data_IF_799661316926
#
_entry.id   IF_799661316926
#
_cell.length_a   1.000
_cell.length_b   1.000
_cell.length_c   1.000
_cell.angle_alpha   90.00
_cell.angle_beta   90.00
_cell.angle_gamma   90.00
#
_symmetry.space_group_name_H-M   'P 1'
#
loop_
_entity.id
_entity.type
_entity.pdbx_description
1 polymer ?
#
# COMPACT_ATOMS: atom_id res chain seq x y z
N UNK A 1 -15.21 4.46 19.37
CA UNK A 1 -13.71 4.06 19.44
C UNK A 1 -12.99 3.26 20.55
N UNK A 2 -13.12 3.94 21.43
CA UNK A 2 -12.63 3.38 23.10
C UNK A 2 -13.24 2.07 23.25
N UNK A 3 -14.24 1.78 23.42
CA UNK A 3 -15.35 -0.07 23.57
C UNK A 3 -14.44 -0.55 22.86
N UNK A 4 -14.28 -0.16 21.60
CA UNK A 4 -13.62 -1.17 20.91
C UNK A 4 -12.15 -1.50 20.68
N UNK A 5 -11.29 -0.48 20.82
CA UNK A 5 -10.06 -0.79 21.57
C UNK A 5 -10.21 -1.38 22.85
N UNK A 6 -10.94 -0.74 24.05
CA UNK A 6 -10.85 -1.93 25.31
C UNK A 6 -10.89 -3.03 24.37
N UNK A 7 -12.15 -3.61 24.25
CA UNK A 7 -12.51 -5.05 23.88
C UNK A 7 -11.21 -5.65 22.90
N UNK A 8 -10.51 -4.99 22.14
CA UNK A 8 -9.70 -5.26 21.22
C UNK A 8 -8.29 -5.81 21.99
N UNK A 9 -8.25 -4.83 23.03
CA UNK A 9 -6.78 -5.33 24.06
C UNK A 9 -7.13 -5.92 25.18
N UNK A 10 -8.33 -6.36 25.46
CA UNK A 10 -8.56 -7.38 26.25
C UNK A 10 -8.53 -8.53 25.85
N UNK A 11 -8.64 -9.03 24.69
CA UNK A 11 -8.96 -9.99 23.85
C UNK A 11 -7.51 -10.71 23.59
N UNK A 12 -7.20 -11.94 24.88
CA UNK A 12 -5.83 -12.84 24.38
C UNK A 12 -5.63 -13.12 22.65
N UNK A 13 -6.72 -13.72 22.47
CA UNK A 13 -6.94 -14.41 21.27
C UNK A 13 -6.57 -13.40 20.02
N UNK A 14 -7.49 -12.06 20.15
CA UNK A 14 -6.74 -11.12 19.14
C UNK A 14 -5.28 -10.81 19.27
N UNK A 15 -4.69 -10.31 20.30
CA UNK A 15 -3.84 -10.01 20.43
C UNK A 15 -2.82 -11.06 19.83
N UNK A 16 -2.47 -12.93 19.86
CA UNK A 16 -2.34 -13.57 19.28
C UNK A 16 -2.21 -13.38 17.58
N UNK A 17 -3.66 -13.20 17.02
CA UNK A 17 -3.71 -13.13 15.66
C UNK A 17 -3.00 -11.74 15.28
N UNK A 18 -2.73 -10.62 15.97
CA UNK A 18 -2.34 -9.38 15.26
C UNK A 18 -0.29 -9.62 15.28
N UNK A 19 0.18 -10.24 16.17
CA UNK A 19 1.15 -11.13 16.59
C UNK A 19 1.66 -11.87 14.79
N UNK A 20 0.73 -12.67 14.50
CA UNK A 20 0.76 -14.04 13.69
C UNK A 20 0.39 -13.40 12.24
N UNK A 21 -0.29 -12.74 11.80
CA UNK A 21 -1.56 -11.83 10.62
C UNK A 21 -0.43 -10.68 10.44
N UNK A 22 -0.40 -10.58 8.58
CA UNK A 22 0.16 -8.85 8.77
C UNK A 22 -0.95 -7.86 8.89
N UNK A 23 -0.62 -6.76 8.97
CA UNK A 23 -1.07 -5.77 9.74
C UNK A 23 -2.62 -5.79 8.70
N UNK A 24 -2.49 -5.68 7.52
CA UNK A 24 -3.64 -5.83 6.75
C UNK A 24 -4.69 -6.86 6.67
N UNK A 25 -4.04 -8.45 6.69
CA UNK A 25 -4.80 -9.38 6.88
C UNK A 25 -5.73 -9.59 8.91
N UNK A 26 -4.67 -8.72 9.67
CA UNK A 26 -5.83 -8.91 10.92
C UNK A 26 -7.08 -8.03 10.36
N UNK A 27 -6.37 -6.70 10.40
CA UNK A 27 -7.96 -5.56 10.32
C UNK A 27 -9.20 -6.09 9.38
N UNK A 28 -9.11 -6.77 8.02
CA UNK A 28 -9.34 -7.50 7.33
C UNK A 28 -10.06 -8.69 8.09
N UNK A 29 -9.58 -9.38 8.95
CA UNK A 29 -10.23 -10.19 9.81
C UNK A 29 -11.31 -9.83 11.47
N UNK A 30 -10.95 -8.68 11.51
CA UNK A 30 -11.38 -8.35 13.19
C UNK A 30 -12.77 -7.36 12.35
N UNK A 31 -12.73 -6.80 11.32
CA UNK A 31 -13.61 -5.64 10.41
C UNK A 31 -15.10 -6.12 10.61
N UNK A 32 -15.68 -7.03 10.62
CA UNK A 32 -16.83 -7.71 11.36
C UNK A 32 -17.04 -6.74 12.94
N UNK A 33 -16.37 -6.95 13.84
CA UNK A 33 -16.71 -7.01 15.29
C UNK A 33 -16.22 -5.82 16.28
N UNK A 34 -15.11 -5.04 14.62
CA UNK A 34 -14.25 -3.99 15.04
C UNK A 34 -14.40 -2.58 14.13
N UNK A 35 -15.52 -2.30 13.70
CA UNK A 35 -15.72 -1.85 12.18
C UNK A 35 -16.04 -0.11 12.49
N UNK A 36 -15.44 0.45 13.25
CA UNK A 36 -14.58 1.45 13.57
C UNK A 36 -13.21 1.92 13.70
N UNK A 37 -12.82 0.89 14.15
CA UNK A 37 -11.50 0.62 13.91
C UNK A 37 -10.61 0.41 12.59
N UNK A 38 -11.59 -0.95 12.33
CA UNK A 38 -10.85 -1.42 10.61
C UNK A 38 -11.12 -0.63 9.91
N UNK A 39 -12.69 0.22 9.74
CA UNK A 39 -13.08 1.25 9.10
C UNK A 39 -11.90 2.48 8.42
N UNK A 40 -10.97 2.82 9.66
CA UNK A 40 -10.00 3.83 9.82
C UNK A 40 -8.94 3.21 9.03
N UNK A 41 -8.08 1.78 9.66
CA UNK A 41 -7.18 1.60 9.70
C UNK A 41 -6.92 0.39 8.18
N UNK A 42 -8.14 -0.07 7.80
CA UNK A 42 -7.77 -0.65 6.29
C UNK A 42 -7.44 -0.11 5.52
N UNK A 43 -8.17 1.50 4.98
CA UNK A 43 -7.34 2.21 4.12
C UNK A 43 -6.28 2.37 4.05
N UNK A 44 -5.49 3.21 5.29
CA UNK A 44 -4.52 3.77 5.84
C UNK A 44 -3.46 2.15 5.42
N UNK A 45 -3.80 1.13 5.41
CA UNK A 45 -2.71 -0.36 4.66
C UNK A 45 -3.49 -0.48 3.41
N UNK A 46 -4.07 0.02 2.97
CA UNK A 46 -4.03 -0.15 1.09
C UNK A 46 -3.04 0.81 0.52
N UNK A 47 -2.08 -0.33 -0.35
CA UNK A 47 -1.11 0.75 -1.23
C UNK A 47 -1.82 1.81 -1.86
N UNK A 48 -2.89 1.85 -2.24
CA UNK A 48 -3.10 2.90 -3.42
C UNK A 48 -4.13 4.51 -2.48
N UNK A 49 -3.65 4.03 -1.46
CA UNK A 49 -4.42 5.43 -0.54
C UNK A 49 -2.78 6.46 0.24
N UNK A 50 -1.92 6.04 -0.02
CA UNK A 50 -0.73 7.08 -0.20
C UNK A 50 -0.49 7.07 -1.73
N UNK A 51 -0.58 8.66 -1.83
CA UNK A 51 -0.46 8.95 -3.76
C UNK A 51 0.53 8.80 -4.17
N UNK A 52 1.56 7.80 -3.17
CA UNK A 52 2.94 7.59 -4.02
C UNK A 52 2.40 6.79 -5.45
N UNK A 53 1.35 5.43 -5.16
CA UNK A 53 1.53 4.59 -6.37
C UNK A 53 0.66 5.64 -7.45
N UNK A 54 0.04 6.30 -6.86
CA UNK A 54 -0.64 7.85 -8.20
C UNK A 54 0.39 8.68 -9.15
N UNK A 55 1.07 8.97 -8.13
CA UNK A 55 2.54 10.32 -8.21
C UNK A 55 3.01 8.98 -9.13
N UNK A 56 3.81 8.03 -9.13
CA UNK A 56 4.32 6.43 -10.12
C UNK A 56 4.03 6.66 -11.03
N UNK A 57 2.14 6.45 -11.22
CA UNK A 57 1.93 6.08 -12.39
C UNK A 57 1.61 7.53 -13.31
N UNK A 58 1.19 8.37 -12.51
CA UNK A 58 1.38 9.70 -13.22
C UNK A 58 2.47 9.91 -13.70
N UNK A 59 3.81 10.05 -12.93
CA UNK A 59 5.17 10.33 -13.68
C UNK A 59 5.33 9.55 -14.31
N UNK A 60 5.04 8.17 -15.10
CA UNK A 60 5.50 7.02 -15.51
C UNK A 60 4.16 7.36 -16.71
N UNK A 61 3.27 7.76 -16.46
CA UNK A 61 2.39 8.37 -17.65
C UNK A 61 3.36 9.65 -18.35
N UNK A 62 3.24 10.41 -17.62
CA UNK A 62 4.03 11.31 -18.02
C UNK A 62 4.94 11.76 -18.54
N UNK A 63 6.25 11.17 -18.27
CA UNK A 63 7.35 10.33 -19.14
C UNK A 63 6.93 9.86 -20.24
N UNK A 64 6.23 8.96 -20.24
CA UNK A 64 5.84 8.35 -21.82
C UNK A 64 5.42 8.89 -22.40
N UNK A 65 4.35 10.37 -22.13
CA UNK A 65 3.79 11.05 -23.50
C UNK A 65 4.69 12.06 -23.38
N UNK A 66 5.89 12.53 -22.99
CA UNK A 66 7.15 12.81 -23.40
C UNK A 66 8.00 12.07 -24.40
N UNK A 67 7.69 11.01 -24.14
CA UNK A 67 8.84 10.08 -25.12
C UNK A 67 8.06 9.54 -26.27
N UNK A 68 6.88 9.80 -26.29
CA UNK A 68 5.58 9.36 -27.73
C UNK A 68 5.89 10.30 -28.18
N UNK A 69 6.23 11.52 -27.95
CA UNK A 69 6.58 13.04 -28.76
C UNK A 69 8.01 12.27 -29.15
N UNK A 70 8.98 11.97 -28.68
CA UNK A 70 9.98 11.68 -29.58
C UNK A 70 10.11 10.49 -30.64
N UNK A 71 9.34 9.26 -30.55
CA UNK A 71 8.71 8.59 -31.10
C UNK A 71 9.16 6.70 -31.00
N UNK A 72 9.02 6.41 -30.21
CA UNK A 72 9.42 5.32 -29.75
C UNK A 72 8.39 4.43 -28.87
N UNK A 73 7.80 3.28 -29.76
CA UNK A 73 6.51 2.91 -29.63
C UNK A 73 6.35 2.31 -28.30
N UNK A 74 5.30 3.02 -27.37
CA UNK A 74 4.98 2.93 -26.03
C UNK A 74 4.36 1.58 -25.62
N UNK A 75 3.91 0.94 -26.07
CA UNK A 75 3.10 -0.01 -25.89
C UNK A 75 4.37 -1.18 -25.18
N UNK A 76 5.49 -1.32 -26.28
CA UNK A 76 6.20 -2.57 -25.79
C UNK A 76 7.03 -2.27 -24.55
N UNK A 77 7.22 -0.66 -24.32
CA UNK A 77 8.19 -0.38 -23.57
C UNK A 77 6.94 -0.10 -21.86
N UNK A 78 5.98 -0.16 -21.77
CA UNK A 78 5.09 -0.64 -20.90
C UNK A 78 5.02 -1.41 -20.52
N UNK A 79 4.93 -2.97 -21.18
CA UNK A 79 5.09 -4.06 -20.46
C UNK A 79 6.42 -4.40 -19.89
N UNK A 80 7.23 -4.07 -20.02
CA UNK A 80 8.90 -4.38 -19.73
C UNK A 80 8.53 -3.09 -18.32
N UNK A 81 8.64 -2.29 -18.33
CA UNK A 81 8.54 -1.79 -17.38
C UNK A 81 7.10 -1.82 -15.75
N UNK A 82 6.05 -1.93 -16.55
CA UNK A 82 4.91 -2.70 -15.51
C UNK A 82 5.46 -4.34 -14.83
N UNK A 83 6.65 -4.81 -16.04
CA UNK A 83 6.73 -6.40 -15.48
C UNK A 83 7.77 -6.53 -14.42
N UNK A 84 8.80 -4.86 -14.69
CA UNK A 84 10.13 -4.73 -13.83
C UNK A 84 9.32 -4.31 -12.90
N UNK A 85 8.52 -3.40 -12.72
CA UNK A 85 7.93 -2.59 -11.58
C UNK A 85 6.60 -3.34 -10.59
N UNK A 86 6.93 -4.84 -10.46
CA UNK A 86 6.44 -5.73 -9.17
C UNK A 86 7.75 -4.84 -8.34
N UNK A 87 7.02 -3.68 -7.63
CA UNK A 87 8.46 -3.16 -6.97
C UNK A 87 8.81 -4.08 -5.62
N UNK A 88 10.01 -4.83 -5.81
CA UNK A 88 10.86 -5.07 -4.23
C UNK A 88 10.35 -3.47 -3.69
N UNK A 89 9.12 -3.27 -2.51
CA UNK A 89 8.86 -2.36 -1.96
C UNK A 89 9.85 -2.04 -0.86
N UNK A 90 10.76 -2.93 -0.53
CA UNK A 90 11.18 -2.88 0.66
C UNK A 90 13.29 -1.83 0.32
N UNK A 91 12.74 -1.99 -1.26
CA UNK A 91 14.19 -1.01 -1.68
C UNK A 91 13.76 0.53 -1.96
N UNK A 92 12.29 0.20 -1.70
CA UNK A 92 12.40 1.88 -2.26
C UNK A 92 12.15 2.88 -0.67
N UNK A 93 11.66 1.68 0.13
CA UNK A 93 11.45 2.36 1.28
C UNK A 93 13.35 2.83 2.27
N UNK A 94 14.12 2.29 1.71
CA UNK A 94 14.98 2.35 2.22
C UNK A 94 15.90 3.55 1.49
N UNK A 95 15.51 4.22 0.39
CA UNK A 95 15.58 5.19 -0.33
C UNK A 95 16.04 6.70 -0.17
N UNK A 96 14.37 6.42 0.59
CA UNK A 96 14.16 7.91 1.27
C UNK A 96 14.75 8.01 2.85
N UNK A 97 15.51 6.96 3.33
CA UNK A 97 15.99 7.44 5.00
C UNK A 97 17.77 8.40 4.55
N UNK A 98 17.83 8.31 3.12
CA UNK A 98 18.76 9.01 2.92
C UNK A 98 19.29 10.29 2.26
N UNK A 99 18.16 11.18 2.19
CA UNK A 99 17.83 12.13 1.64
C UNK A 99 17.24 13.04 2.46
N UNK A 100 17.86 13.35 4.21
CA UNK A 100 17.73 13.83 5.09
C UNK A 100 19.00 14.46 5.56
#
# INVERSE_FOLDING_TARGET
>A
EESELLQLSSSYTLKSDYETLSLSAFWIKVKEDFLLLSRKSVPLLLPFTTTSLCELGFSILTHLKTKERNGLNGAAAMQVTLSSCVPDCNELMNREAHLS
#
